data_IF_334683438388
#
_entry.id   IF_334683438388
#
_cell.length_a   1.000
_cell.length_b   1.000
_cell.length_c   1.000
_cell.angle_alpha   90.00
_cell.angle_beta   90.00
_cell.angle_gamma   90.00
#
_symmetry.space_group_name_H-M   'P 1'
#
loop_
_entity.id
_entity.type
_entity.pdbx_description
1 polymer ?
#
# COMPACT_ATOMS: atom_id res chain seq x y z
N UNK A 1 -22.26 29.64 -10.44
CA UNK A 1 -22.67 30.22 -8.82
C UNK A 1 -23.03 29.02 -8.34
N UNK A 2 -22.72 28.96 -7.09
CA UNK A 2 -23.06 28.21 -5.95
C UNK A 2 -24.13 28.37 -5.10
N UNK A 3 -24.91 27.62 -5.31
CA UNK A 3 -26.31 28.11 -4.66
C UNK A 3 -26.02 27.32 -3.51
N UNK A 4 -26.97 27.56 -2.51
CA UNK A 4 -27.09 27.28 -1.22
C UNK A 4 -26.93 25.50 -1.15
N UNK A 5 -27.88 24.91 -1.64
CA UNK A 5 -28.57 23.48 -1.89
C UNK A 5 -27.20 22.34 -2.69
N UNK A 6 -26.27 23.36 -3.65
CA UNK A 6 -25.57 23.17 -4.23
C UNK A 6 -23.88 23.01 -2.99
N UNK A 7 -23.69 23.67 -2.07
CA UNK A 7 -22.74 23.59 -1.11
C UNK A 7 -23.36 22.57 0.15
N UNK A 8 -24.48 22.65 0.58
CA UNK A 8 -25.24 21.46 1.52
C UNK A 8 -24.65 19.97 0.44
N UNK A 9 -25.39 19.72 -0.89
CA UNK A 9 -24.97 18.75 -0.80
C UNK A 9 -23.69 18.41 -1.44
N UNK A 10 -22.63 19.29 -1.55
CA UNK A 10 -20.93 18.73 -1.73
C UNK A 10 -20.33 18.68 -0.44
N UNK A 11 -21.16 19.52 0.82
CA UNK A 11 -20.39 18.85 1.90
C UNK A 11 -21.01 17.66 2.42
N UNK A 12 -22.49 17.07 2.10
CA UNK A 12 -22.78 15.74 2.43
C UNK A 12 -22.18 14.66 1.87
N UNK A 13 -21.81 15.27 0.53
CA UNK A 13 -21.67 13.87 -0.64
C UNK A 13 -19.66 13.98 -0.34
N UNK A 14 -19.04 14.87 0.04
CA UNK A 14 -17.71 14.52 0.84
C UNK A 14 -17.72 13.58 2.24
N UNK A 15 -18.27 13.67 3.02
CA UNK A 15 -18.42 13.40 4.38
C UNK A 15 -18.93 11.75 3.94
N UNK A 16 -19.98 12.05 3.30
CA UNK A 16 -20.32 10.50 3.14
C UNK A 16 -19.11 9.60 2.44
N UNK A 17 -18.79 10.15 1.28
CA UNK A 17 -17.73 9.71 0.44
C UNK A 17 -16.22 9.55 1.88
N UNK A 18 -15.96 10.50 2.11
CA UNK A 18 -15.00 10.11 3.09
C UNK A 18 -15.17 9.04 4.31
N UNK A 19 -16.27 8.77 4.82
CA UNK A 19 -16.37 7.71 5.44
C UNK A 19 -16.55 6.64 5.23
N UNK A 20 -17.26 6.33 3.55
CA UNK A 20 -16.91 5.47 2.90
C UNK A 20 -15.38 4.57 2.23
N UNK A 21 -14.68 5.75 2.06
CA UNK A 21 -13.14 5.42 2.07
C UNK A 21 -12.74 4.88 3.32
N UNK A 22 -12.81 5.28 4.47
CA UNK A 22 -12.00 5.07 5.99
C UNK A 22 -12.43 3.62 5.73
N UNK A 23 -13.88 3.08 5.95
CA UNK A 23 -14.09 1.85 5.56
C UNK A 23 -13.54 0.71 4.74
N UNK A 24 -13.51 1.31 3.79
CA UNK A 24 -12.44 0.22 2.45
C UNK A 24 -11.11 0.13 2.93
N UNK A 25 -10.75 1.58 3.59
CA UNK A 25 -9.41 1.05 3.88
C UNK A 25 -8.66 0.66 4.83
N UNK A 26 -9.81 0.26 5.67
CA UNK A 26 -9.62 -0.65 7.15
C UNK A 26 -9.90 -2.00 6.59
N UNK A 27 -10.69 -2.47 5.70
CA UNK A 27 -11.06 -3.74 5.29
C UNK A 27 -9.50 -3.72 4.68
N UNK A 28 -8.99 -2.94 3.43
CA UNK A 28 -8.08 -3.33 2.97
C UNK A 28 -6.82 -3.47 3.53
N UNK A 29 -6.48 -2.77 4.92
CA UNK A 29 -5.26 -2.98 5.53
C UNK A 29 -5.65 -4.42 6.50
N UNK A 30 -6.82 -4.92 6.85
CA UNK A 30 -6.38 -5.96 7.36
C UNK A 30 -6.31 -7.29 6.28
N UNK A 31 -6.88 -7.24 5.24
CA UNK A 31 -6.61 -8.04 4.03
C UNK A 31 -5.17 -8.16 3.46
N UNK A 32 -4.61 -6.80 3.30
CA UNK A 32 -2.80 -6.64 3.11
C UNK A 32 -1.87 -7.35 3.95
N UNK A 33 -2.36 -7.31 5.60
CA UNK A 33 -1.91 -7.38 6.48
C UNK A 33 -1.94 -9.84 6.00
N UNK A 34 -3.33 -9.95 6.23
CA UNK A 34 -3.63 -11.53 5.94
C UNK A 34 -2.84 -12.04 4.45
N UNK A 35 -2.92 -11.69 3.41
CA UNK A 35 -2.36 -11.77 2.49
C UNK A 35 -0.42 -11.78 2.07
N UNK A 36 -0.30 -10.48 2.33
CA UNK A 36 1.20 -9.73 2.48
C UNK A 36 2.47 -9.70 3.32
N UNK A 37 1.54 -10.99 4.75
CA UNK A 37 2.41 -10.88 5.51
C UNK A 37 3.80 -11.31 5.81
N UNK A 38 4.62 -10.64 6.18
CA UNK A 38 6.10 -10.90 5.77
C UNK A 38 6.60 -10.49 4.22
N UNK A 39 5.50 -10.28 3.35
CA UNK A 39 6.00 -9.78 1.82
C UNK A 39 7.26 -9.32 1.70
N UNK A 40 7.48 -8.45 2.50
CA UNK A 40 8.63 -7.03 2.75
C UNK A 40 9.48 -7.53 2.75
N UNK A 41 9.52 -8.98 4.00
CA UNK A 41 10.63 -9.43 4.39
C UNK A 41 11.28 -10.76 3.49
N UNK A 42 10.82 -11.19 2.59
CA UNK A 42 10.75 -12.11 1.80
C UNK A 42 11.62 -11.48 0.81
N UNK A 43 11.15 -10.41 0.19
CA UNK A 43 11.58 -9.61 -1.05
C UNK A 43 13.34 -9.08 -0.64
N UNK A 44 13.11 -8.40 0.60
CA UNK A 44 14.54 -8.35 1.28
C UNK A 44 15.70 -9.20 1.40
N UNK A 45 15.05 -10.35 1.71
CA UNK A 45 16.38 -11.69 2.01
C UNK A 45 16.46 -11.96 0.24
N UNK A 46 15.45 -11.82 -0.15
CA UNK A 46 15.95 -12.18 -1.98
C UNK A 46 16.65 -11.32 -2.64
N UNK A 47 16.68 -9.52 -2.50
CA UNK A 47 17.42 -8.96 -2.79
C UNK A 47 19.00 -8.77 -2.10
N UNK A 48 18.72 -9.70 -0.81
CA UNK A 48 20.22 -9.43 -0.32
C UNK A 48 20.86 -10.98 -0.29
N UNK A 49 20.24 -11.32 -0.48
CA UNK A 49 20.90 -13.45 -1.08
C UNK A 49 21.35 -12.87 -2.76
N UNK A 50 20.33 -12.40 -3.72
CA UNK A 50 20.99 -11.78 -4.84
C UNK A 50 22.09 -11.19 -4.94
N UNK A 51 22.03 -9.92 -3.95
CA UNK A 51 23.66 -8.94 -4.04
C UNK A 51 25.18 -10.06 -3.44
N UNK A 52 24.54 -11.00 -2.46
CA UNK A 52 25.23 -11.42 -2.05
C UNK A 52 26.10 -12.37 -2.77
N UNK A 53 25.51 -12.84 -4.27
CA UNK A 53 25.87 -14.22 -5.06
C UNK A 53 26.49 -13.58 -6.04
N UNK A 54 25.97 -12.15 -6.43
CA UNK A 54 26.79 -11.34 -7.18
C UNK A 54 28.29 -10.75 -6.60
N UNK A 55 28.48 -10.21 -5.30
CA UNK A 55 29.56 -10.25 -4.70
C UNK A 55 30.36 -12.08 -4.74
N UNK A 56 29.65 -12.82 -4.39
CA UNK A 56 30.56 -13.89 -4.45
C UNK A 56 31.03 -14.46 -5.47
N UNK A 57 30.37 -14.26 -6.55
CA UNK A 57 30.41 -14.72 -8.23
C UNK A 57 31.84 -13.92 -8.15
N UNK A 58 32.09 -12.69 -8.20
CA UNK A 58 32.69 -11.76 -8.18
C UNK A 58 34.43 -12.34 -7.86
N UNK A 59 33.92 -13.25 -6.52
CA UNK A 59 35.07 -13.90 -5.83
C UNK A 59 35.78 -14.92 -6.34
N UNK A 60 34.42 -16.25 -6.92
CA UNK A 60 35.27 -17.14 -7.92
C UNK A 60 35.34 -17.09 -9.23
N UNK A 61 34.99 -16.06 -9.86
CA UNK A 61 35.37 -15.43 -10.75
C UNK A 61 35.92 -14.37 -11.06
N UNK A 62 37.44 -14.46 -10.51
CA UNK A 62 38.96 -13.80 -10.67
C UNK A 62 38.88 -13.31 -11.78
#
# INVERSE_FOLDING_TARGET
MFTTGRIIFACFFIVAFVILMVISYKKDAKNNKKHYQNSALYVAIGIAVTIALLFLSKLLVK
#
